data_IF_878466161487
#
_entry.id   IF_878466161487
#
_cell.length_a   1.000
_cell.length_b   1.000
_cell.length_c   1.000
_cell.angle_alpha   90.00
_cell.angle_beta   90.00
_cell.angle_gamma   90.00
#
_symmetry.space_group_name_H-M   'P 1'
#
loop_
_entity.id
_entity.type
_entity.pdbx_description
1 polymer ?
#
# COMPACT_ATOMS: atom_id res chain seq x y z
N UNK A 1 23.24 -8.26 -5.24
CA UNK A 1 21.54 -8.04 -4.84
C UNK A 1 21.89 -8.68 -3.23
N UNK A 2 21.08 -7.85 -2.41
CA UNK A 2 20.99 -8.17 -0.94
C UNK A 2 19.72 -8.38 -0.63
N UNK A 3 19.40 -9.79 0.51
CA UNK A 3 18.28 -9.56 0.89
C UNK A 3 17.34 -8.31 1.70
N UNK A 4 16.29 -8.39 1.79
CA UNK A 4 15.93 -7.41 2.59
C UNK A 4 14.54 -7.58 3.51
N UNK A 5 13.73 -6.91 4.26
CA UNK A 5 12.66 -7.14 4.84
C UNK A 5 11.97 -6.25 4.87
N UNK A 6 10.55 -6.28 4.88
CA UNK A 6 9.75 -5.44 5.55
C UNK A 6 8.99 -5.28 6.86
N UNK A 7 8.25 -4.73 7.66
CA UNK A 7 8.11 -4.76 9.27
C UNK A 7 6.35 -4.88 8.36
N UNK A 8 5.13 -5.35 9.46
CA UNK A 8 4.32 -5.45 8.73
C UNK A 8 3.56 -3.92 9.53
N UNK A 9 2.88 -3.35 8.86
CA UNK A 9 2.24 -1.68 8.99
C UNK A 9 0.64 -1.83 9.01
N UNK A 10 -0.04 -1.18 9.32
CA UNK A 10 -1.78 -0.73 8.96
C UNK A 10 -2.24 0.09 9.50
N UNK A 11 -3.24 0.19 8.57
CA UNK A 11 -4.34 1.88 9.47
C UNK A 11 -5.60 1.47 8.97
N UNK A 12 -5.92 2.08 10.22
CA UNK A 12 -7.65 2.24 10.60
C UNK A 12 -7.89 2.57 9.12
N UNK A 13 -9.38 2.37 8.80
CA UNK A 13 -10.30 2.89 7.77
C UNK A 13 -10.95 4.01 8.21
N UNK A 14 -11.32 4.99 7.77
CA UNK A 14 -11.98 6.14 8.48
C UNK A 14 -12.97 6.37 6.80
N UNK A 15 -13.73 7.85 7.10
CA UNK A 15 -14.38 8.95 6.44
C UNK A 15 -13.06 9.09 4.79
N UNK A 16 -13.61 9.79 3.87
CA UNK A 16 -12.61 9.87 2.95
C UNK A 16 -12.63 11.60 3.57
N UNK A 17 -11.46 11.92 3.61
CA UNK A 17 -11.07 13.65 4.06
C UNK A 17 -11.26 14.43 3.08
N UNK A 18 -12.32 15.78 3.45
CA UNK A 18 -12.59 16.63 2.67
C UNK A 18 -11.16 17.30 1.67
N UNK A 19 -12.05 17.70 0.74
CA UNK A 19 -11.22 18.14 -0.42
C UNK A 19 -10.72 19.93 0.24
N UNK A 20 -9.96 19.94 0.29
CA UNK A 20 -9.43 21.31 0.70
C UNK A 20 -8.56 22.06 -0.16
N UNK A 21 -8.48 22.99 -0.06
CA UNK A 21 -7.64 23.95 -1.24
C UNK A 21 -6.18 24.07 -0.29
N UNK A 22 -5.97 23.52 0.31
CA UNK A 22 -4.87 23.40 1.09
C UNK A 22 -4.48 22.08 1.26
N UNK A 23 -4.99 21.10 1.45
CA UNK A 23 -4.66 19.22 1.05
C UNK A 23 -4.64 19.16 -0.52
N UNK A 24 -3.79 18.88 -1.38
CA UNK A 24 -4.09 18.49 -2.38
C UNK A 24 -5.22 16.98 -2.16
N UNK A 25 -6.16 17.08 -3.28
CA UNK A 25 -7.07 15.75 -2.98
C UNK A 25 -6.76 14.79 -2.67
N UNK A 26 -7.29 13.48 -1.54
CA UNK A 26 -6.51 12.09 -1.17
C UNK A 26 -6.46 11.80 -2.62
N UNK A 27 -5.23 11.27 -3.08
CA UNK A 27 -4.94 10.23 -4.42
C UNK A 27 -5.98 9.38 -4.48
N UNK A 28 -6.30 8.72 -3.91
CA UNK A 28 -7.28 7.02 -3.59
C UNK A 28 -8.51 7.84 -2.73
N UNK A 29 -9.63 7.39 -3.83
CA UNK A 29 -10.26 7.06 -4.43
C UNK A 29 -10.07 7.39 -5.77
N UNK A 30 -9.35 7.18 -7.06
CA UNK A 30 -9.88 7.56 -8.36
C UNK A 30 -11.13 7.95 -8.66
N UNK A 31 -12.14 7.61 -8.59
CA UNK A 31 -13.37 7.48 -8.98
C UNK A 31 -14.52 7.70 -7.39
N UNK A 32 -14.40 8.78 -6.69
CA UNK A 32 -15.16 8.53 -5.36
C UNK A 32 -16.93 7.89 -6.11
N UNK A 33 -17.47 8.19 -7.23
CA UNK A 33 -18.60 7.50 -7.55
C UNK A 33 -19.37 6.08 -7.66
N UNK A 34 -18.11 5.41 -7.04
CA UNK A 34 -18.60 3.58 -7.68
C UNK A 34 -19.71 3.16 -6.17
N UNK A 35 -19.17 4.43 -5.20
CA UNK A 35 -20.01 3.46 -4.09
C UNK A 35 -19.68 3.82 -2.76
N UNK A 36 -19.95 3.68 -1.82
CA UNK A 36 -19.05 3.92 -0.46
C UNK A 36 -18.13 3.33 -0.42
N UNK A 37 -16.99 4.12 0.23
CA UNK A 37 -15.82 4.23 0.50
C UNK A 37 -15.06 4.72 1.56
N UNK A 38 -14.12 4.24 1.74
CA UNK A 38 -13.83 4.56 3.43
C UNK A 38 -11.92 4.56 2.89
N UNK A 39 -11.18 5.41 3.66
CA UNK A 39 -9.56 5.86 3.62
C UNK A 39 -8.83 5.40 4.67
N UNK A 40 -7.69 5.30 4.18
CA UNK A 40 -6.50 5.16 5.46
C UNK A 40 -5.03 5.27 5.01
N UNK A 41 -4.57 5.87 6.08
CA UNK A 41 -2.99 6.56 5.71
C UNK A 41 -1.74 5.57 6.27
N UNK A 42 -0.82 5.31 6.07
CA UNK A 42 0.06 4.21 6.86
C UNK A 42 1.40 5.23 6.88
N UNK A 43 1.64 5.97 6.21
CA UNK A 43 3.00 7.02 6.07
C UNK A 43 4.05 5.94 5.41
N UNK A 44 4.83 5.57 6.31
CA UNK A 44 5.79 5.11 5.32
C UNK A 44 6.36 3.55 5.75
N UNK A 45 6.70 2.74 4.80
CA UNK A 45 6.91 1.55 4.80
C UNK A 45 8.09 1.32 4.06
N UNK A 46 9.35 0.75 4.42
CA UNK A 46 11.10 0.75 4.23
C UNK A 46 10.92 -0.71 4.15
N UNK A 47 11.58 -1.09 3.78
CA UNK A 47 12.67 -2.37 3.53
C UNK A 47 14.30 -2.57 3.94
N UNK A 48 14.26 -2.81 4.85
CA UNK A 48 15.77 -3.12 5.49
C UNK A 48 16.60 -4.26 4.77
N UNK A 49 17.88 -3.74 4.86
CA UNK A 49 18.62 -4.88 4.59
C UNK A 49 18.62 -6.08 5.40
N UNK A 50 18.77 -7.37 5.58
CA UNK A 50 18.86 -8.66 6.40
C UNK A 50 19.93 -8.52 7.56
N UNK A 51 19.55 -8.52 8.51
CA UNK A 51 20.69 -8.04 9.63
C UNK A 51 21.24 -6.78 9.84
N UNK A 52 20.30 -5.50 9.32
CA UNK A 52 20.10 -4.31 9.95
C UNK A 52 18.67 -3.69 10.12
N UNK A 53 18.66 -2.95 11.29
CA UNK A 53 16.83 -2.76 11.97
C UNK A 53 17.17 -1.05 11.66
N UNK A 54 18.41 -0.29 11.10
CA UNK A 54 17.84 1.03 11.10
C UNK A 54 18.96 1.94 9.91
N UNK A 55 18.98 0.87 8.29
CA UNK A 55 19.18 1.35 7.23
C UNK A 55 18.37 0.78 6.47
N UNK A 56 17.61 1.78 6.16
CA UNK A 56 16.50 1.05 5.03
C UNK A 56 17.36 1.11 3.48
N UNK A 57 16.89 0.06 2.46
CA UNK A 57 17.63 0.22 1.10
C UNK A 57 16.56 0.91 0.33
N UNK A 58 15.67 0.39 0.62
CA UNK A 58 14.14 1.54 -0.01
C UNK A 58 12.90 1.39 0.40
N UNK A 59 11.90 2.33 -0.23
CA UNK A 59 10.60 1.98 0.58
C UNK A 59 9.18 3.19 -0.19
N UNK A 60 8.38 3.06 0.37
CA UNK A 60 7.33 3.94 0.00
C UNK A 60 7.06 4.78 1.06
N UNK A 61 6.82 5.94 0.96
CA UNK A 61 6.28 6.95 1.69
C UNK A 61 4.76 7.68 1.06
N UNK A 62 4.31 8.51 1.92
CA UNK A 62 2.80 8.99 1.50
C UNK A 62 2.09 8.08 1.06
N UNK A 63 1.85 6.64 1.83
CA UNK A 63 0.83 5.61 1.64
C UNK A 63 -0.29 6.03 1.76
N UNK A 64 -0.95 6.32 0.71
CA UNK A 64 -2.37 6.68 1.14
C UNK A 64 -3.36 5.31 0.12
N UNK A 65 -4.74 4.84 0.89
CA UNK A 65 -5.31 3.97 0.52
C UNK A 65 -6.68 3.94 0.78
N UNK A 66 -7.94 3.49 0.04
CA UNK A 66 -8.59 3.30 -0.45
C UNK A 66 -9.51 1.78 -0.38
N UNK A 67 -10.24 1.69 0.21
CA UNK A 67 -11.65 0.55 -0.06
C UNK A 67 -12.92 0.91 -0.39
N UNK A 68 -13.41 1.06 -1.53
CA UNK A 68 -14.63 1.26 -2.50
C UNK A 68 -15.27 0.12 -2.53
N UNK A 69 -16.36 0.35 -2.33
CA UNK A 69 -17.65 -0.83 -2.66
C UNK A 69 -18.04 -0.63 -4.32
N UNK A 70 -17.71 -1.51 -5.24
CA UNK A 70 -17.78 -1.34 -6.62
C UNK A 70 -19.12 -2.03 -7.29
N UNK A 71 -19.42 -3.07 -6.60
CA UNK A 71 -20.73 -4.19 -6.90
C UNK A 71 -21.26 -4.50 -5.59
N UNK A 72 -22.18 -5.30 -5.39
CA UNK A 72 -22.64 -5.70 -4.37
C UNK A 72 -21.20 -7.04 -3.34
N UNK A 73 -20.75 -7.59 -4.33
CA UNK A 73 -19.96 -8.32 -3.35
C UNK A 73 -18.29 -7.93 -4.05
N UNK A 74 -18.15 -6.77 -4.69
CA UNK A 74 -16.96 -6.98 -4.80
C UNK A 74 -16.18 -5.39 -4.92
N UNK A 75 -15.46 -5.28 -3.80
CA UNK A 75 -14.45 -4.09 -3.47
C UNK A 75 -13.21 -3.69 -4.35
N UNK A 76 -13.24 -2.53 -4.58
CA UNK A 76 -11.59 -2.16 -5.01
C UNK A 76 -10.72 -1.90 -3.56
N UNK A 77 -9.46 -2.16 -3.96
CA UNK A 77 -8.89 -1.67 -2.64
C UNK A 77 -7.58 -0.75 -4.03
N UNK A 78 -7.25 0.41 -3.67
CA UNK A 78 -6.49 1.46 -4.49
C UNK A 78 -5.85 1.87 -3.35
N UNK A 79 -3.97 1.40 -3.65
CA UNK A 79 -3.40 2.59 -3.29
C UNK A 79 -2.33 3.51 -4.20
N UNK A 80 -1.76 4.63 -3.30
CA UNK A 80 -1.47 5.54 -3.59
C UNK A 80 0.14 5.51 -2.32
N UNK A 81 1.49 5.45 -3.51
CA UNK A 81 2.57 5.99 -2.40
C UNK A 81 3.74 7.12 -3.58
N UNK A 82 4.84 7.67 -2.88
CA UNK A 82 5.44 7.72 -3.37
C UNK A 82 6.78 6.85 -3.05
N UNK A 83 7.39 5.69 -3.85
CA UNK A 83 8.26 4.91 -4.57
C UNK A 83 9.78 6.34 -3.62
N UNK A 84 10.84 5.56 -2.70
CA UNK A 84 11.70 6.05 -2.06
C UNK A 84 13.03 5.79 -1.97
N UNK A 85 13.64 5.57 -3.56
CA UNK A 85 15.15 4.93 -3.46
C UNK A 85 16.20 5.86 -2.60
N UNK A 86 16.91 4.80 -1.64
CA UNK A 86 17.79 5.56 -0.82
C UNK A 86 19.17 5.49 -1.84
N UNK A 87 20.00 6.38 -1.46
CA UNK A 87 20.91 7.03 -2.58
C UNK A 87 22.65 5.45 -3.00
N UNK A 88 22.00 4.22 -2.15
CA UNK A 88 22.80 3.12 -2.57
C UNK A 88 22.26 2.14 -2.83
N UNK A 89 20.92 1.97 -3.30
CA UNK A 89 20.31 1.29 -3.55
C UNK A 89 18.81 1.16 -4.64
N UNK A 90 18.48 0.00 -5.40
CA UNK A 90 17.73 0.17 -5.65
C UNK A 90 16.32 -0.97 -5.49
N UNK A 91 15.37 -0.73 -4.93
CA UNK A 91 14.39 -1.94 -4.55
C UNK A 91 14.10 -3.32 -5.67
N UNK A 92 14.19 -4.40 -5.70
CA UNK A 92 13.38 -5.18 -6.98
C UNK A 92 11.88 -5.76 -6.73
N UNK A 93 10.74 -5.06 -7.32
CA UNK A 93 9.33 -5.31 -6.79
C UNK A 93 8.61 -6.37 -7.67
N UNK A 94 9.45 -6.73 -9.28
CA UNK A 94 8.50 -8.27 -9.60
C UNK A 94 8.81 -9.52 -8.99
N UNK A 95 9.71 -10.01 -7.89
CA UNK A 95 10.06 -11.03 -7.45
C UNK A 95 9.31 -11.35 -6.27
N UNK A 96 8.89 -9.95 -5.32
CA UNK A 96 8.65 -9.70 -3.54
C UNK A 96 6.99 -9.51 -3.91
N UNK A 97 6.40 -9.38 -4.49
CA UNK A 97 4.91 -8.50 -4.18
C UNK A 97 4.57 -8.45 -2.98
N UNK A 98 4.39 -7.10 -2.45
CA UNK A 98 3.83 -6.44 -1.29
C UNK A 98 2.20 -7.07 -1.43
N UNK A 99 1.99 -7.54 -0.11
CA UNK A 99 0.83 -8.44 0.48
C UNK A 99 -0.02 -7.04 1.40
N UNK A 100 -1.17 -6.91 0.55
CA UNK A 100 -2.60 -5.76 1.23
C UNK A 100 -3.68 -6.97 1.70
N UNK A 101 -3.89 -7.07 3.03
CA UNK A 101 -4.93 -7.84 2.89
C UNK A 101 -5.97 -6.61 4.04
N UNK A 102 -7.47 -6.30 3.54
CA UNK A 102 -8.49 -5.91 4.22
C UNK A 102 -9.07 -6.86 5.08
N UNK A 103 -9.02 -6.48 6.52
CA UNK A 103 -9.55 -7.06 7.82
C UNK A 103 -11.00 -6.25 8.41
N UNK A 104 -11.39 -7.20 8.92
CA UNK A 104 -12.71 -6.85 10.01
C UNK A 104 -12.46 -7.09 11.80
N UNK A 105 -11.52 -6.56 12.45
CA UNK A 105 -10.85 -7.68 13.73
C UNK A 105 -9.94 -7.84 13.25
N UNK A 106 -10.02 -9.36 13.68
CA UNK A 106 -8.36 -10.34 13.38
C UNK A 106 -9.11 -11.14 12.02
N UNK A 107 -10.33 -11.01 11.44
CA UNK A 107 -10.69 -11.69 10.32
C UNK A 107 -9.74 -10.92 8.79
N UNK A 108 -9.15 -11.57 7.83
CA UNK A 108 -9.01 -11.64 6.80
C UNK A 108 -9.98 -11.40 5.95
N UNK A 109 -10.76 -10.34 5.31
CA UNK A 109 -11.78 -10.76 4.24
C UNK A 109 -11.58 -10.72 2.74
N UNK A 110 -10.28 -9.77 2.42
CA UNK A 110 -9.66 -10.37 1.51
C UNK A 110 -7.84 -9.77 1.38
N UNK A 111 -7.42 -10.20 0.08
CA UNK A 111 -6.07 -9.73 -0.23
C UNK A 111 -5.71 -9.09 -1.31
N UNK A 112 -5.14 -8.69 -1.85
CA UNK A 112 -4.31 -8.16 -2.67
C UNK A 112 -2.51 -8.51 -2.90
N UNK A 113 -2.07 -9.05 -4.19
CA UNK A 113 -0.45 -8.46 -3.80
C UNK A 113 -0.26 -7.59 -5.09
N UNK A 114 0.55 -6.85 -5.29
CA UNK A 114 1.37 -5.99 -5.62
C UNK A 114 2.61 -6.35 -5.95
N UNK A 115 2.98 -6.45 -7.61
CA UNK A 115 4.33 -6.14 -7.68
C UNK A 115 4.94 -5.03 -8.35
N UNK A 116 5.07 -4.54 -7.51
CA UNK A 116 5.21 -3.25 -7.71
C UNK A 116 6.41 -2.76 -9.19
N UNK A 117 6.93 -1.61 -9.76
CA UNK A 117 7.62 -1.58 -9.94
C UNK A 117 9.00 -1.19 -9.53
N UNK A 118 10.81 -1.34 -10.36
CA UNK A 118 11.47 -1.22 -8.99
C UNK A 118 12.13 -0.02 -8.66
N UNK A 119 11.86 -0.19 -7.47
CA UNK A 119 11.81 1.83 -7.14
C UNK A 119 13.53 2.20 -7.32
N UNK A 120 13.53 3.14 -8.14
CA UNK A 120 14.93 3.82 -8.91
C UNK A 120 16.02 4.67 -7.24
N UNK A 121 16.89 3.99 -6.94
CA UNK A 121 17.96 5.08 -6.78
C UNK A 121 17.98 6.37 -6.92
N UNK A 122 17.69 7.31 -5.57
CA UNK A 122 17.94 8.74 -5.65
C UNK A 122 16.48 9.51 -6.51
N UNK A 123 15.48 8.51 -6.51
CA UNK A 123 14.26 9.06 -6.85
C UNK A 123 12.96 9.25 -5.84
N UNK A 124 12.23 9.73 -6.28
CA UNK A 124 11.07 9.94 -5.74
C UNK A 124 9.58 10.01 -6.58
N UNK A 125 9.23 8.62 -6.56
CA UNK A 125 8.53 8.13 -8.29
C UNK A 125 7.00 7.89 -7.36
N UNK A 126 5.81 8.79 -7.72
CA UNK A 126 4.26 8.21 -7.75
C UNK A 126 3.89 6.86 -8.25
N UNK A 127 3.89 5.60 -7.66
CA UNK A 127 3.14 4.84 -7.99
C UNK A 127 1.55 4.71 -7.30
N UNK A 128 1.28 3.55 -7.86
CA UNK A 128 -0.43 3.57 -7.97
C UNK A 128 -0.46 2.19 -7.76
N UNK A 129 -1.75 1.63 -7.18
CA UNK A 129 -1.78 -0.08 -7.48
C UNK A 129 -3.24 0.12 -7.44
N UNK A 130 -4.05 -1.06 -7.95
CA UNK A 130 -5.71 -1.20 -7.71
C UNK A 130 -5.41 -2.57 -7.86
N UNK A 131 -6.98 -2.90 -7.40
CA UNK A 131 -7.42 -4.53 -7.05
C UNK A 131 -8.89 -4.43 -7.10
N UNK A 132 -9.20 -5.50 -7.77
CA UNK A 132 -10.69 -5.91 -7.03
C UNK A 132 -10.92 -7.18 -6.46
N UNK A 133 -11.53 -7.32 -5.23
CA UNK A 133 -11.69 -7.90 -4.48
C UNK A 133 -12.47 -8.60 -4.10
N UNK A 134 -12.99 -9.56 -4.39
CA UNK A 134 -14.42 -9.96 -3.95
C UNK A 134 -14.49 -10.76 -2.27
N UNK A 135 -15.97 -10.12 -1.76
CA UNK A 135 -16.33 -10.26 -0.64
C UNK A 135 -17.55 -10.89 -0.88
N UNK A 136 -17.57 -11.50 0.51
CA UNK A 136 -19.08 -12.12 0.51
C UNK A 136 -20.11 -10.77 0.58
N UNK A 137 -21.08 -11.30 0.63
CA UNK A 137 -22.34 -10.31 1.00
C UNK A 137 -22.15 -9.76 2.48
N UNK A 138 -22.83 -8.17 2.10
CA UNK A 138 -22.82 -7.24 3.37
C UNK A 138 -21.25 -7.52 4.29
N UNK A 139 -20.49 -7.60 4.11
CA UNK A 139 -18.90 -7.74 4.40
C UNK A 139 -18.21 -6.26 4.83
N UNK A 140 -18.50 -5.31 3.49
CA UNK A 140 -18.18 -4.16 3.14
C UNK A 140 -18.09 -3.51 4.32
N UNK A 141 -19.39 -3.62 5.23
CA UNK A 141 -19.25 -2.32 6.23
C UNK A 141 -19.03 -2.70 7.40
N UNK A 142 -18.43 -3.62 7.51
CA UNK A 142 -17.60 -4.64 8.82
C UNK A 142 -16.10 -4.44 8.51
N UNK A 143 -15.38 -3.27 7.30
CA UNK A 143 -13.83 -2.98 7.30
C UNK A 143 -13.22 -2.53 8.46
N UNK A 144 -12.62 -2.34 8.79
CA UNK A 144 -11.88 -1.70 9.41
C UNK A 144 -10.57 -1.75 9.33
N UNK A 145 -9.95 -1.94 8.94
CA UNK A 145 -8.52 -2.17 8.65
C UNK A 145 -8.10 -2.67 7.38
N UNK A 146 -6.93 -1.83 7.05
CA UNK A 146 -6.15 -2.41 5.84
C UNK A 146 -4.42 -2.70 6.06
N UNK A 147 -4.15 -3.41 6.23
CA UNK A 147 -2.66 -4.21 6.49
C UNK A 147 -1.71 -4.13 5.29
N UNK A 148 -0.12 -3.82 5.29
CA UNK A 148 0.85 -4.29 4.39
C UNK A 148 1.21 -5.35 5.35
N UNK A 149 1.41 -6.43 4.79
CA UNK A 149 2.28 -7.63 5.48
C UNK A 149 3.24 -7.47 5.34
N UNK A 150 4.40 -8.30 6.59
CA UNK A 150 5.93 -8.25 6.60
C UNK A 150 5.44 -9.07 5.48
N UNK A 151 6.88 -8.62 4.47
CA UNK A 151 6.96 -9.02 2.93
C UNK A 151 8.64 -9.20 2.68
N UNK A 152 9.29 -9.85 2.35
CA UNK A 152 10.46 -10.29 1.79
C UNK A 152 10.83 -9.02 0.82
N UNK A 153 12.19 -8.66 0.63
CA UNK A 153 12.63 -8.16 -0.39
C UNK A 153 13.67 -8.25 -0.98
N UNK A 154 14.18 -7.35 -2.43
CA UNK A 154 15.39 -7.34 -3.04
C UNK A 154 15.97 -6.28 -3.22
N UNK A 155 17.20 -6.69 -2.89
CA UNK A 155 18.05 -4.62 -3.43
C UNK A 155 18.46 -4.93 -4.25
N UNK A 156 19.16 -3.97 -4.49
CA UNK A 156 20.49 -3.79 -6.12
C UNK A 156 21.59 -2.61 -5.79
N UNK A 157 22.70 -2.71 -5.82
CA UNK A 157 23.05 -1.82 -5.51
C UNK A 157 22.74 -0.23 -6.94
N UNK A 158 23.00 1.09 -6.97
CA UNK A 158 22.82 1.30 -8.20
C UNK A 158 24.27 1.70 -9.02
N UNK A 159 24.31 1.37 -10.15
CA UNK A 159 24.69 0.92 -11.37
C UNK A 159 24.93 2.04 -12.62
#
# INVERSE_FOLDING_TARGET
>A
MARCYSNRQFCSLGPLPPRTPARPDPQVPKDTKLGPCAHGKIGAFYFYADGSTDDPAFGFCDIELSVQRVTENTMRLELYCIADGYQSARGVGARHPLKLAVLAGETVLGTASWHFPDVICGHADPMHFAADIRLDDGLFANLDRVELSRTSGESEPCG
#
